data_IF_786236717639
#
_entry.id   IF_786236717639
#
_cell.length_a   1.000
_cell.length_b   1.000
_cell.length_c   1.000
_cell.angle_alpha   90.00
_cell.angle_beta   90.00
_cell.angle_gamma   90.00
#
_symmetry.space_group_name_H-M   'P 1'
#
loop_
_entity.id
_entity.type
_entity.pdbx_description
1 polymer ?
#
# COMPACT_ATOMS: atom_id res chain seq x y z
N UNK A 1 3.07 -41.70 -5.14
CA UNK A 1 1.53 -40.74 -4.78
C UNK A 1 1.48 -40.70 -3.47
N UNK A 2 2.86 -40.62 -2.34
CA UNK A 2 2.45 -40.40 -1.19
C UNK A 2 3.20 -38.60 -0.43
N UNK A 3 3.79 -38.11 -1.66
CA UNK A 3 4.18 -36.57 -1.60
C UNK A 3 3.00 -35.43 -0.90
N UNK A 4 1.78 -36.19 -1.54
CA UNK A 4 0.94 -35.26 -0.74
C UNK A 4 0.27 -35.32 0.58
N UNK A 5 -0.09 -35.70 1.24
CA UNK A 5 -0.43 -35.98 2.56
C UNK A 5 0.43 -35.51 3.50
N UNK A 6 1.40 -35.20 3.72
CA UNK A 6 2.12 -34.66 4.73
C UNK A 6 2.40 -33.55 4.63
N UNK A 7 2.57 -32.96 3.24
CA UNK A 7 2.16 -31.87 2.92
C UNK A 7 0.87 -30.71 3.35
N UNK A 8 -0.15 -31.71 3.42
CA UNK A 8 -1.48 -30.91 3.50
C UNK A 8 -1.57 -30.99 4.93
N UNK A 9 -0.89 -32.14 5.61
CA UNK A 9 -0.98 -32.23 7.10
C UNK A 9 -0.65 -30.70 7.84
N UNK A 10 0.90 -30.38 7.37
CA UNK A 10 1.60 -29.47 7.42
C UNK A 10 1.02 -27.99 7.42
N UNK A 11 0.20 -27.79 6.14
CA UNK A 11 -0.68 -26.71 5.64
C UNK A 11 -1.92 -26.70 6.78
N UNK A 12 -2.61 -27.39 6.58
CA UNK A 12 -3.59 -27.15 7.94
C UNK A 12 -3.61 -27.28 9.41
N UNK A 13 -2.22 -27.65 9.47
CA UNK A 13 -1.94 -27.01 11.13
C UNK A 13 -1.07 -25.46 10.96
N UNK A 14 -0.50 -25.09 10.09
CA UNK A 14 0.63 -23.69 9.83
C UNK A 14 -0.98 -22.55 9.25
N UNK A 15 -2.33 -23.22 8.76
CA UNK A 15 -3.51 -22.63 8.90
C UNK A 15 -4.26 -22.27 9.93
N UNK A 16 -4.23 -22.95 10.77
CA UNK A 16 -5.33 -23.31 11.91
C UNK A 16 -4.92 -21.85 13.03
N UNK A 17 -6.51 -21.24 13.32
CA UNK A 17 -6.08 -20.93 13.90
C UNK A 17 -5.53 -19.91 15.28
N UNK A 18 -5.35 -21.46 15.69
CA UNK A 18 -4.35 -21.48 17.51
C UNK A 18 -3.38 -21.22 17.03
N UNK A 19 -2.22 -21.63 15.33
CA UNK A 19 -0.67 -21.35 15.03
C UNK A 19 -0.70 -20.06 15.18
N UNK A 20 -1.72 -19.35 14.46
CA UNK A 20 -1.89 -17.87 14.22
C UNK A 20 -2.03 -16.86 15.23
N UNK A 21 -2.19 -17.92 16.36
CA UNK A 21 -2.84 -16.62 17.70
C UNK A 21 -1.54 -16.78 18.36
N UNK A 22 -0.68 -18.03 18.53
CA UNK A 22 0.44 -18.29 18.75
C UNK A 22 1.65 -17.11 18.25
N UNK A 23 1.89 -17.69 16.98
CA UNK A 23 2.98 -16.65 16.17
C UNK A 23 2.18 -14.76 16.55
N UNK A 24 1.30 -14.85 16.50
CA UNK A 24 0.61 -13.61 16.90
C UNK A 24 1.20 -13.51 18.30
N UNK A 25 0.70 -13.81 19.04
CA UNK A 25 1.31 -13.40 20.90
C UNK A 25 2.83 -13.55 20.93
N UNK A 26 3.25 -14.60 19.86
CA UNK A 26 5.15 -14.29 20.00
C UNK A 26 5.97 -13.14 19.39
N UNK A 27 4.85 -12.80 18.18
CA UNK A 27 5.19 -11.14 18.11
C UNK A 27 5.22 -10.17 18.86
N UNK A 28 3.91 -10.22 19.43
CA UNK A 28 3.45 -9.13 20.70
C UNK A 28 4.23 -9.09 21.76
N UNK A 29 4.45 -10.31 22.22
CA UNK A 29 5.52 -10.60 23.07
C UNK A 29 7.50 -10.01 22.64
N UNK A 30 7.61 -10.19 21.15
CA UNK A 30 9.35 -10.21 20.84
C UNK A 30 8.52 -8.67 20.74
N UNK A 31 7.94 -8.08 20.24
CA UNK A 31 7.77 -6.74 20.25
C UNK A 31 8.20 -5.68 21.29
N UNK A 32 7.27 -5.94 22.79
CA UNK A 32 7.49 -5.80 23.99
C UNK A 32 9.22 -6.22 24.69
N UNK A 33 9.44 -7.17 24.35
CA UNK A 33 11.11 -7.13 25.00
C UNK A 33 12.05 -6.59 24.04
N UNK A 34 11.92 -6.10 22.78
CA UNK A 34 12.56 -5.31 21.89
C UNK A 34 12.74 -3.88 22.59
N UNK A 35 11.12 -3.25 22.64
CA UNK A 35 11.26 -2.26 23.82
C UNK A 35 11.85 -2.21 24.87
N UNK A 36 11.93 -3.05 26.08
CA UNK A 36 12.16 -2.84 27.14
C UNK A 36 13.88 -3.52 26.63
N UNK A 37 14.77 -3.79 25.70
CA UNK A 37 15.96 -4.01 25.28
C UNK A 37 16.70 -2.63 25.31
N UNK A 38 15.86 -1.54 25.02
CA UNK A 38 16.26 -0.25 24.65
C UNK A 38 16.83 0.53 26.14
N UNK A 39 16.23 -0.22 27.03
CA UNK A 39 16.74 0.18 28.37
C UNK A 39 18.03 -0.10 28.97
N UNK A 40 19.32 0.62 28.72
CA UNK A 40 20.68 0.44 29.47
C UNK A 40 20.16 -0.04 30.69
N UNK A 41 19.94 0.30 31.67
CA UNK A 41 19.26 -0.42 32.96
C UNK A 41 19.06 -1.48 33.08
N UNK A 42 17.87 -2.02 31.99
CA UNK A 42 17.28 -3.41 32.05
C UNK A 42 18.21 -4.36 31.60
N UNK A 43 19.30 -3.79 30.27
CA UNK A 43 20.18 -4.68 29.91
C UNK A 43 21.10 -4.95 30.88
N UNK A 44 21.83 -4.20 31.45
CA UNK A 44 22.32 -4.28 32.83
C UNK A 44 21.88 -5.76 33.62
N UNK A 45 21.14 -5.56 34.06
CA UNK A 45 20.61 -6.25 35.05
C UNK A 45 19.83 -7.91 34.73
N UNK A 46 18.88 -7.91 33.20
CA UNK A 46 18.50 -8.95 32.51
C UNK A 46 18.89 -8.91 31.14
N UNK A 47 19.59 -8.91 30.41
CA UNK A 47 19.79 -8.69 29.67
C UNK A 47 19.95 -9.80 28.71
N UNK A 48 21.10 -10.70 29.12
CA UNK A 48 21.09 -12.18 29.07
C UNK A 48 19.64 -12.92 28.74
N UNK A 49 18.54 -12.60 30.00
CA UNK A 49 17.52 -13.60 29.91
C UNK A 49 16.48 -12.88 28.53
N UNK A 50 16.91 -11.62 27.94
CA UNK A 50 16.07 -10.83 27.17
C UNK A 50 16.71 -11.07 25.77
N UNK A 51 17.78 -11.30 25.45
CA UNK A 51 18.60 -11.75 24.33
C UNK A 51 18.14 -13.17 24.14
N UNK A 52 18.08 -14.32 25.10
CA UNK A 52 17.95 -15.42 24.99
C UNK A 52 16.28 -15.50 24.64
N UNK A 53 15.13 -14.92 25.34
CA UNK A 53 14.12 -14.87 24.83
C UNK A 53 13.95 -14.74 23.27
N UNK A 54 14.70 -13.15 22.85
CA UNK A 54 14.78 -12.98 21.53
C UNK A 54 14.94 -13.92 20.35
N UNK A 55 16.23 -14.75 20.79
CA UNK A 55 16.94 -15.79 19.97
C UNK A 55 15.70 -16.99 20.11
N UNK A 56 15.13 -17.52 20.81
CA UNK A 56 14.16 -18.53 20.93
C UNK A 56 13.07 -17.97 19.96
N UNK A 57 12.42 -16.82 20.24
CA UNK A 57 11.41 -16.72 19.04
C UNK A 57 11.49 -16.63 17.79
N UNK A 58 13.25 -15.60 17.70
CA UNK A 58 13.56 -15.93 16.10
C UNK A 58 13.75 -17.39 15.52
N UNK A 59 14.40 -18.44 16.54
CA UNK A 59 14.65 -19.73 16.02
C UNK A 59 12.71 -20.55 15.72
N UNK A 60 11.72 -20.00 16.36
CA UNK A 60 10.18 -20.53 16.23
C UNK A 60 10.07 -19.50 15.17
N UNK A 61 10.19 -18.46 14.23
CA UNK A 61 9.99 -17.61 13.16
C UNK A 61 11.04 -18.58 12.26
N UNK A 62 12.19 -18.67 12.59
CA UNK A 62 12.79 -19.53 11.29
C UNK A 62 12.23 -20.83 10.52
N UNK A 63 11.55 -21.70 11.92
CA UNK A 63 11.51 -22.61 11.79
C UNK A 63 9.99 -23.12 10.89
N UNK A 64 8.86 -22.01 11.52
CA UNK A 64 8.14 -21.72 10.70
C UNK A 64 7.72 -20.87 9.38
N UNK A 65 8.64 -20.09 9.36
CA UNK A 65 9.09 -19.82 7.92
C UNK A 65 9.35 -20.93 6.58
N UNK A 66 10.42 -21.72 7.24
CA UNK A 66 10.95 -22.99 6.53
C UNK A 66 10.13 -24.17 6.68
N UNK A 67 9.00 -24.07 6.95
CA UNK A 67 7.98 -25.25 7.24
C UNK A 67 6.86 -24.38 6.26
N UNK A 68 6.82 -23.04 5.94
CA UNK A 68 5.92 -22.73 4.38
C UNK A 68 6.43 -22.76 3.46
N UNK A 69 8.04 -22.59 3.63
CA UNK A 69 8.52 -22.56 2.17
C UNK A 69 8.48 -24.25 1.71
N UNK A 70 8.85 -25.18 2.56
CA UNK A 70 8.45 -26.63 2.03
C UNK A 70 7.30 -26.98 1.49
N UNK A 71 6.44 -26.48 2.39
CA UNK A 71 4.80 -26.80 2.02
C UNK A 71 4.16 -26.11 0.53
N UNK A 72 4.73 -24.81 0.08
CA UNK A 72 4.47 -24.53 -0.99
C UNK A 72 5.36 -24.23 -1.74
N UNK A 73 6.71 -24.56 -1.55
CA UNK A 73 7.78 -24.64 -2.46
C UNK A 73 7.64 -23.63 -3.49
N UNK A 74 7.15 -23.37 -4.67
CA UNK A 74 7.68 -22.36 -5.66
C UNK A 74 6.63 -21.64 -5.88
N UNK A 75 5.21 -22.26 -4.94
CA UNK A 75 4.18 -20.83 -4.80
C UNK A 75 4.51 -20.11 -3.55
N UNK A 76 5.42 -20.16 -2.79
CA UNK A 76 5.81 -19.26 -1.58
C UNK A 76 6.29 -17.52 -2.52
N UNK A 77 7.10 -18.02 -3.64
CA UNK A 77 7.48 -16.79 -4.05
C UNK A 77 6.33 -16.24 -5.36
N UNK A 78 5.38 -16.21 -5.08
CA UNK A 78 3.92 -15.90 -6.18
C UNK A 78 3.38 -14.91 -4.93
N UNK A 79 3.80 -14.92 -3.55
CA UNK A 79 2.91 -14.00 -2.72
C UNK A 79 4.05 -13.28 -2.38
N UNK A 80 3.78 -11.71 -2.35
CA UNK A 80 4.71 -10.47 -1.88
C UNK A 80 4.64 -10.69 -0.51
N UNK A 81 3.72 -10.71 0.57
CA UNK A 81 4.05 -11.32 1.90
C UNK A 81 4.71 -12.63 1.95
N UNK A 82 4.82 -13.58 1.69
CA UNK A 82 6.24 -14.42 1.70
C UNK A 82 7.42 -14.09 1.61
N UNK A 83 7.59 -13.04 -0.24
CA UNK A 83 8.89 -12.57 0.00
C UNK A 83 9.11 -11.88 1.64
N UNK A 84 8.12 -10.68 1.45
CA UNK A 84 8.41 -9.90 2.83
C UNK A 84 8.72 -10.77 3.76
N UNK A 85 7.82 -11.60 4.49
CA UNK A 85 8.46 -12.53 5.86
C UNK A 85 9.86 -13.45 5.55
N UNK A 86 10.38 -13.22 4.35
CA UNK A 86 11.34 -14.05 4.27
C UNK A 86 12.78 -13.22 4.17
N UNK A 87 12.55 -12.28 3.40
CA UNK A 87 13.80 -11.11 3.79
C UNK A 87 13.56 -10.46 5.08
N UNK A 88 12.86 -9.97 6.29
CA UNK A 88 13.10 -9.76 7.55
C UNK A 88 13.65 -11.11 8.53
N UNK A 89 13.07 -12.03 7.93
CA UNK A 89 13.55 -13.17 8.50
C UNK A 89 14.82 -13.34 8.53
N UNK A 90 15.52 -13.50 6.73
CA UNK A 90 17.20 -13.54 6.37
C UNK A 90 18.07 -12.51 7.16
N UNK A 91 17.57 -10.98 7.31
CA UNK A 91 17.66 -10.10 7.70
C UNK A 91 18.18 -10.29 9.47
N UNK A 92 16.99 -10.95 9.83
CA UNK A 92 17.46 -11.26 11.35
C UNK A 92 18.48 -12.43 11.68
N UNK A 93 18.75 -12.99 10.44
CA UNK A 93 19.56 -14.61 10.79
C UNK A 93 21.15 -13.61 10.48
N UNK A 94 21.43 -12.55 9.68
CA UNK A 94 22.89 -11.90 9.62
C UNK A 94 23.34 -11.84 10.78
N UNK A 95 24.56 -12.32 10.70
CA UNK A 95 25.62 -11.57 11.80
C UNK A 95 26.16 -10.27 11.43
N UNK A 96 25.59 -9.66 13.16
CA UNK A 96 26.21 -8.06 12.57
C UNK A 96 27.39 -7.55 13.07
N UNK A 97 28.41 -8.12 12.79
CA UNK A 97 29.78 -7.53 13.34
C UNK A 97 30.43 -6.70 12.03
N UNK A 98 31.09 -6.16 12.59
CA UNK A 98 32.51 -4.92 11.91
C UNK A 98 31.37 -3.93 11.43
N UNK A 99 31.67 -3.89 9.90
CA UNK A 99 31.14 -3.28 9.05
C UNK A 99 29.48 -3.14 9.05
N UNK A 100 28.93 -4.14 8.98
CA UNK A 100 27.57 -4.73 8.96
C UNK A 100 26.52 -4.78 10.40
N UNK A 101 27.79 -3.67 11.60
CA UNK A 101 26.60 -3.11 12.69
C UNK A 101 25.37 -2.72 12.62
N UNK A 102 25.20 -1.91 11.31
CA UNK A 102 23.57 -1.27 11.27
C UNK A 102 22.51 -2.44 11.07
N UNK A 103 22.97 -3.55 10.44
CA UNK A 103 22.03 -4.51 10.28
C UNK A 103 21.55 -4.98 11.62
N UNK A 104 22.14 -5.14 12.81
CA UNK A 104 21.22 -5.10 13.77
C UNK A 104 20.17 -4.15 14.46
N UNK A 105 20.33 -3.21 13.54
CA UNK A 105 19.41 -2.39 14.28
C UNK A 105 18.13 -2.51 13.26
N UNK A 106 18.14 -3.15 12.13
CA UNK A 106 17.17 -3.67 11.33
C UNK A 106 16.39 -4.84 11.63
N UNK A 107 16.93 -5.54 12.57
CA UNK A 107 16.42 -6.60 13.66
C UNK A 107 15.02 -6.25 13.78
N UNK A 108 14.48 -4.57 14.33
CA UNK A 108 13.55 -4.58 14.30
C UNK A 108 12.75 -4.64 13.32
N UNK A 109 12.81 -4.72 11.92
CA UNK A 109 12.06 -4.59 11.24
C UNK A 109 11.06 -6.16 11.34
N UNK A 110 11.80 -7.21 12.21
CA UNK A 110 10.40 -8.18 11.93
C UNK A 110 9.50 -7.96 12.94
N UNK A 111 9.41 -7.07 13.44
CA UNK A 111 7.92 -6.62 13.92
C UNK A 111 6.84 -6.17 13.13
N UNK A 112 7.26 -5.86 11.97
CA UNK A 112 6.58 -5.38 10.53
C UNK A 112 5.68 -6.78 9.91
N UNK A 113 6.15 -8.30 10.55
CA UNK A 113 5.37 -9.32 10.37
C UNK A 113 4.49 -9.13 10.88
N UNK A 114 4.56 -8.52 11.63
CA UNK A 114 2.52 -8.46 12.42
C UNK A 114 2.11 -8.09 11.24
N UNK A 115 2.17 -6.83 10.19
CA UNK A 115 1.47 -6.64 9.24
C UNK A 115 1.07 -8.40 8.24
N UNK A 116 2.46 -8.58 8.33
CA UNK A 116 1.80 -10.01 7.12
C UNK A 116 1.20 -10.82 7.83
N UNK A 117 1.01 -10.94 8.98
CA UNK A 117 0.37 -11.81 10.27
C UNK A 117 -1.18 -11.61 10.10
N UNK A 118 -1.71 -10.89 10.27
CA UNK A 118 -2.86 -9.94 10.39
C UNK A 118 -3.45 -9.80 9.01
N UNK A 119 -4.30 -9.92 8.87
CA UNK A 119 -5.59 -9.83 7.52
C UNK A 119 -5.84 -8.27 7.35
N UNK A 120 -6.35 -8.27 8.31
CA UNK A 120 -6.98 -6.65 8.27
C UNK A 120 -5.40 -5.59 8.18
N UNK A 121 -4.77 -5.81 8.74
CA UNK A 121 -3.05 -5.20 8.31
C UNK A 121 -2.61 -4.61 6.78
N UNK A 122 -2.78 -6.29 5.99
CA UNK A 122 -2.17 -6.56 4.99
C UNK A 122 -3.32 -5.34 4.19
N UNK A 123 -4.53 -5.84 4.57
CA UNK A 123 -5.81 -5.01 3.83
C UNK A 123 -4.83 -3.30 3.32
N UNK A 124 -5.16 -2.70 4.67
CA UNK A 124 -4.74 -1.56 5.09
C UNK A 124 -3.65 -1.19 4.22
N UNK A 125 -2.39 -1.78 4.35
CA UNK A 125 -0.87 -1.71 3.61
C UNK A 125 -1.28 -1.80 2.46
N UNK A 126 -2.18 -3.12 1.69
CA UNK A 126 -2.62 -3.20 0.10
C UNK A 126 -3.43 -1.77 -0.09
N UNK A 127 -3.92 -1.28 0.42
CA UNK A 127 -4.94 -0.05 -0.18
C UNK A 127 -4.34 0.75 -0.12
N UNK A 128 -2.82 1.32 0.53
CA UNK A 128 -1.79 2.13 0.47
C UNK A 128 -1.19 1.83 -1.16
N UNK A 129 -0.49 0.53 -0.86
CA UNK A 129 0.56 0.57 -2.03
C UNK A 129 -0.08 0.60 -3.28
N UNK A 130 -1.61 -0.47 -3.47
CA UNK A 130 -2.78 -0.04 -4.53
C UNK A 130 -2.55 1.25 -5.22
N UNK A 131 -3.06 2.58 -4.07
CA UNK A 131 -2.92 4.01 -4.83
C UNK A 131 -1.89 4.34 -5.37
N UNK A 132 -0.68 3.58 -4.91
CA UNK A 132 0.98 4.38 -5.87
C UNK A 132 0.69 4.46 -7.35
N UNK A 133 0.35 3.08 -7.60
CA UNK A 133 0.13 3.32 -9.35
C UNK A 133 -0.31 4.22 -9.91
N UNK A 134 -1.87 4.36 -10.17
CA UNK A 134 -2.88 5.63 -10.56
C UNK A 134 -1.96 7.03 -9.87
N UNK A 135 -1.04 6.96 -9.08
CA UNK A 135 -0.44 8.19 -8.97
C UNK A 135 1.05 8.13 -9.41
N UNK A 136 1.58 7.51 -10.34
CA UNK A 136 3.60 7.02 -10.66
C UNK A 136 3.64 8.30 -11.41
N UNK A 137 2.67 8.54 -12.38
CA UNK A 137 3.49 9.87 -12.91
C UNK A 137 3.74 11.00 -12.39
N UNK A 138 2.92 11.68 -11.48
CA UNK A 138 2.58 12.87 -10.55
C UNK A 138 3.93 12.59 -9.96
N UNK A 139 4.15 11.19 -9.01
CA UNK A 139 5.65 11.07 -8.36
C UNK A 139 6.79 11.30 -9.15
N UNK A 140 7.02 10.57 -10.61
CA UNK A 140 7.75 10.37 -11.17
C UNK A 140 8.17 12.11 -11.90
N UNK A 141 7.10 12.89 -11.99
CA UNK A 141 7.66 14.53 -12.25
C UNK A 141 7.98 15.25 -11.08
N UNK A 142 7.64 15.28 -9.92
CA UNK A 142 7.88 15.31 -8.44
C UNK A 142 9.83 15.29 -8.39
N UNK A 143 10.21 13.81 -9.28
CA UNK A 143 11.28 12.81 -8.34
C UNK A 143 12.16 13.89 -10.10
N UNK A 144 12.00 13.87 -10.59
CA UNK A 144 12.34 14.66 -12.32
C UNK A 144 12.90 16.27 -11.78
N UNK A 145 11.60 17.05 -11.08
CA UNK A 145 11.69 18.16 -10.72
C UNK A 145 12.97 18.26 -9.26
N UNK A 146 12.63 17.76 -8.40
CA UNK A 146 13.91 17.26 -7.46
C UNK A 146 15.63 16.96 -8.12
N UNK A 147 15.43 16.32 -9.17
CA UNK A 147 16.69 15.74 -9.33
C UNK A 147 17.34 17.45 -9.80
N UNK A 148 16.37 17.60 -11.16
CA UNK A 148 16.80 19.12 -11.64
C UNK A 148 17.20 20.09 -10.62
N UNK A 149 16.49 20.38 -9.98
CA UNK A 149 16.62 21.38 -8.86
C UNK A 149 18.05 21.25 -7.42
N UNK A 150 18.12 19.96 -7.43
CA UNK A 150 19.35 19.39 -6.61
C UNK A 150 20.56 19.85 -7.23
N UNK A 151 20.69 19.61 -8.80
CA UNK A 151 21.78 19.18 -9.40
C UNK A 151 22.27 21.25 -9.58
N UNK A 152 21.07 21.83 -10.21
CA UNK A 152 20.81 23.51 -10.08
C UNK A 152 21.42 24.04 -8.73
N UNK A 153 21.10 23.76 -7.82
CA UNK A 153 21.28 24.47 -6.11
C UNK A 153 22.66 23.46 -5.78
N UNK A 154 23.04 22.53 -6.05
CA UNK A 154 24.47 22.35 -6.12
C UNK A 154 25.28 22.99 -6.98
N UNK A 155 25.10 23.58 -7.98
CA UNK A 155 26.01 23.89 -9.19
C UNK A 155 26.05 25.42 -8.87
N UNK A 156 24.96 26.18 -8.00
CA UNK A 156 24.59 27.50 -8.15
C UNK A 156 25.36 27.97 -6.61
N UNK A 157 24.83 26.83 -5.57
CA UNK A 157 25.31 27.23 -4.83
C UNK A 157 26.35 26.42 -3.18
N UNK A 158 26.36 25.43 -3.92
CA UNK A 158 27.36 24.38 -3.47
C UNK A 158 28.75 25.14 -2.81
N UNK A 159 29.27 26.04 -3.14
CA UNK A 159 30.45 26.58 -2.75
C UNK A 159 30.33 27.24 -1.93
N UNK A 160 29.88 28.45 -1.90
CA UNK A 160 29.28 29.12 -0.59
C UNK A 160 28.04 28.78 0.18
N UNK A 161 27.31 27.50 0.62
CA UNK A 161 26.30 27.06 1.43
C UNK A 161 26.67 25.14 1.57
N UNK A 162 26.90 25.14 2.69
CA UNK A 162 26.60 23.55 3.41
C UNK A 162 25.98 22.76 3.25
N UNK A 163 24.78 23.58 2.85
CA UNK A 163 23.45 23.17 2.85
C UNK A 163 23.02 22.15 1.15
N UNK A 164 23.83 23.14 0.22
CA UNK A 164 24.19 22.41 -1.29
C UNK A 164 25.34 21.82 -1.31
N UNK A 165 25.87 21.57 -1.02
CA UNK A 165 27.67 20.96 -1.14
C UNK A 165 27.48 20.04 -1.84
N UNK A 166 26.90 19.39 -1.18
CA UNK A 166 26.56 17.75 -2.59
C UNK A 166 25.29 17.48 -3.09
N UNK A 167 25.38 16.86 -4.22
CA UNK A 167 23.59 16.52 -4.47
C UNK A 167 23.13 15.85 -3.00
N UNK A 168 23.68 14.80 -2.52
CA UNK A 168 22.89 14.66 -1.20
C UNK A 168 22.46 15.77 -0.29
N UNK A 169 23.19 16.54 0.21
CA UNK A 169 22.41 17.34 0.61
C UNK A 169 21.73 18.66 0.18
N UNK A 170 21.84 18.82 -1.36
CA UNK A 170 20.72 19.68 -1.93
C UNK A 170 19.22 18.72 -1.82
N UNK A 171 19.37 17.28 -2.49
CA UNK A 171 18.21 16.89 -2.05
C UNK A 171 17.56 16.54 -0.79
N UNK A 172 18.49 16.87 0.07
CA UNK A 172 17.93 16.62 1.60
C UNK A 172 17.08 17.91 2.12
N UNK A 173 17.82 19.17 1.32
CA UNK A 173 17.44 20.51 1.64
C UNK A 173 16.36 21.08 0.79
N UNK A 174 16.26 20.49 0.01
CA UNK A 174 15.00 20.83 -1.42
C UNK A 174 14.01 20.05 -0.41
N UNK A 175 13.87 18.39 0.03
CA UNK A 175 13.02 18.06 1.08
C UNK A 175 12.18 19.28 2.21
N UNK A 176 13.01 18.97 2.62
CA UNK A 176 12.69 20.36 4.32
C UNK A 176 12.30 21.48 3.19
N UNK A 177 12.55 22.52 2.10
CA UNK A 177 11.90 23.65 1.35
C UNK A 177 10.57 22.66 1.00
N UNK A 178 10.47 21.74 0.35
CA UNK A 178 8.57 21.20 0.18
C UNK A 178 8.18 20.96 0.87
N UNK A 179 8.43 20.64 2.12
CA UNK A 179 7.69 20.50 3.21
C UNK A 179 7.45 21.69 4.22
N UNK A 180 7.91 22.80 3.77
CA UNK A 180 7.71 24.14 3.84
C UNK A 180 8.04 24.33 5.20
N UNK A 181 9.22 23.22 5.87
CA UNK A 181 9.91 22.96 7.02
C UNK A 181 11.02 24.53 7.02
N UNK A 182 10.97 25.61 7.97
CA UNK A 182 11.69 26.47 7.90
C UNK A 182 12.52 26.85 6.15
N UNK A 183 11.98 27.01 5.59
CA UNK A 183 12.21 27.89 4.65
C UNK A 183 12.51 28.82 4.07
N UNK A 184 12.72 29.52 4.97
CA UNK A 184 13.02 31.51 4.95
C UNK A 184 13.94 31.03 5.31
N UNK A 185 14.45 29.93 6.71
CA UNK A 185 16.23 30.39 7.08
C UNK A 185 16.61 29.50 6.63
N UNK A 186 16.33 28.32 5.45
CA UNK A 186 17.59 28.11 4.58
C UNK A 186 17.43 29.20 3.33
N UNK A 187 16.56 29.81 3.29
CA UNK A 187 16.47 31.12 1.63
C UNK A 187 17.47 32.23 2.35
N UNK A 188 17.33 32.75 3.25
CA UNK A 188 17.90 33.89 3.56
C UNK A 188 19.58 34.19 4.11
N UNK A 189 20.10 33.14 4.33
CA UNK A 189 21.61 32.88 4.42
C UNK A 189 22.18 33.12 2.59
N UNK A 190 21.20 32.11 2.35
CA UNK A 190 21.63 31.96 0.64
C UNK A 190 21.42 33.49 0.10
N UNK A 191 20.20 34.40 0.37
CA UNK A 191 20.24 35.50 -0.11
C UNK A 191 21.14 36.91 0.00
N UNK A 192 21.69 36.40 1.15
CA UNK A 192 22.70 37.12 1.53
C UNK A 192 24.44 37.22 0.40
N UNK A 193 24.15 35.99 0.02
CA UNK A 193 25.39 35.48 -1.13
C UNK A 193 25.01 35.85 -2.51
N UNK A 194 23.69 35.44 -2.48
CA UNK A 194 22.67 35.30 -4.12
C UNK A 194 21.85 35.90 -3.79
N UNK A 195 21.37 36.87 -4.06
CA UNK A 195 20.28 37.84 -3.95
C UNK A 195 18.90 37.15 -4.77
N UNK A 196 19.58 36.35 -5.78
CA UNK A 196 18.57 35.98 -6.71
C UNK A 196 18.22 34.71 -6.61
N UNK A 197 18.37 34.08 -5.09
CA UNK A 197 18.25 32.81 -4.70
C UNK A 197 16.55 32.63 -4.46
N UNK A 198 15.74 33.68 -4.49
CA UNK A 198 14.50 33.41 -4.28
C UNK A 198 13.90 32.99 -5.42
N UNK A 199 14.52 33.60 -6.80
CA UNK A 199 13.65 33.50 -8.05
C UNK A 199 13.95 31.92 -8.53
N UNK A 200 14.93 31.23 -7.87
CA UNK A 200 15.13 29.69 -8.19
C UNK A 200 14.36 28.65 -7.50
N UNK A 201 14.18 29.75 -5.75
CA UNK A 201 13.33 28.90 -5.00
C UNK A 201 11.97 28.82 -5.29
N UNK A 202 11.31 29.83 -5.34
CA UNK A 202 9.79 30.10 -5.50
C UNK A 202 8.95 29.35 -6.37
N UNK A 203 10.05 28.87 -7.80
CA UNK A 203 9.31 28.36 -9.00
C UNK A 203 8.98 26.69 -8.22
N UNK A 204 9.95 26.19 -7.49
CA UNK A 204 10.56 24.79 -6.69
C UNK A 204 9.25 25.09 -5.97
N UNK A 205 9.26 25.56 -5.17
CA UNK A 205 8.21 25.77 -4.24
C UNK A 205 6.68 26.04 -4.63
N UNK A 206 6.13 26.84 -5.48
CA UNK A 206 5.22 26.73 -6.08
C UNK A 206 4.55 25.20 -6.44
N UNK A 207 5.48 24.33 -7.52
CA UNK A 207 5.47 23.63 -8.89
C UNK A 207 5.17 22.48 -7.41
N UNK A 208 5.71 22.34 -6.22
CA UNK A 208 6.31 20.96 -5.58
C UNK A 208 5.11 21.42 -4.85
N UNK A 209 4.78 22.39 -3.68
CA UNK A 209 3.65 22.49 -3.04
C UNK A 209 2.19 22.01 -3.73
N UNK A 210 1.81 22.31 -4.79
CA UNK A 210 0.63 22.35 -6.04
C UNK A 210 0.64 21.10 -6.56
N UNK A 211 1.95 20.29 -6.93
CA UNK A 211 2.06 18.75 -7.05
C UNK A 211 1.85 17.94 -6.21
N UNK A 212 2.28 18.30 -4.63
CA UNK A 212 1.51 17.80 -3.30
C UNK A 212 0.10 17.78 -3.38
N UNK A 213 -0.76 18.87 -3.37
CA UNK A 213 -1.70 18.78 -3.16
C UNK A 213 -2.76 17.94 -4.09
N UNK A 214 -2.17 18.49 -5.59
CA UNK A 214 -2.80 17.59 -6.83
C UNK A 214 -2.69 15.83 -6.42
N UNK A 215 -1.46 15.35 -5.93
CA UNK A 215 -1.78 13.84 -5.43
C UNK A 215 -2.20 13.63 -4.35
N UNK A 216 -2.67 14.57 -3.45
CA UNK A 216 -3.70 14.56 -2.24
C UNK A 216 -5.22 14.24 -2.92
N UNK A 217 -5.28 15.04 -3.87
CA UNK A 217 -7.01 14.93 -4.58
C UNK A 217 -6.82 13.99 -5.32
N UNK A 218 -5.97 13.30 -6.52
CA UNK A 218 -6.01 12.35 -6.91
C UNK A 218 -5.56 10.89 -6.01
N UNK A 219 -5.05 10.96 -5.00
CA UNK A 219 -5.77 9.39 -4.38
C UNK A 219 -7.30 9.67 -3.34
N UNK A 220 -7.45 10.88 -3.07
CA UNK A 220 -9.18 11.28 -2.81
C UNK A 220 -9.78 10.65 -4.07
N UNK A 221 -9.23 11.27 -5.18
CA UNK A 221 -10.58 11.10 -5.87
C UNK A 221 -10.63 9.77 -6.45
N UNK A 222 -9.53 9.11 -6.97
CA UNK A 222 -9.19 7.90 -7.17
C UNK A 222 -10.43 6.49 -6.09
N UNK A 223 -9.89 7.28 -4.46
CA UNK A 223 -10.40 6.58 -3.62
C UNK A 223 -11.99 6.49 -3.42
N UNK A 224 -12.79 7.78 -3.89
CA UNK A 224 -14.35 7.96 -4.37
C UNK A 224 -14.05 7.08 -5.50
N UNK A 225 -13.79 7.60 -6.52
CA UNK A 225 -14.24 6.93 -7.95
C UNK A 225 -13.74 5.01 -7.72
N UNK A 226 -13.35 4.99 -7.20
CA UNK A 226 -13.54 3.18 -6.79
C UNK A 226 -14.71 2.40 -5.92
N UNK A 227 -15.08 3.58 -4.99
CA UNK A 227 -16.65 3.65 -4.03
C UNK A 227 -17.39 3.37 -5.15
N UNK A 228 -17.56 4.47 -5.85
CA UNK A 228 -18.59 4.77 -6.26
C UNK A 228 -18.95 3.77 -7.43
N UNK A 229 -17.80 3.16 -7.70
CA UNK A 229 -18.20 2.13 -9.36
C UNK A 229 -18.23 0.44 -8.16
N UNK A 230 -17.71 0.48 -6.76
CA UNK A 230 -18.60 -1.09 -6.12
C UNK A 230 -19.54 -0.41 -5.74
N UNK A 231 -20.17 0.47 -5.75
CA UNK A 231 -21.92 0.55 -5.89
C UNK A 231 -22.86 0.93 -6.58
N UNK A 232 -22.29 1.31 -8.11
CA UNK A 232 -22.90 1.34 -9.07
C UNK A 232 -22.84 -0.13 -10.05
N UNK A 233 -21.56 -1.09 -9.90
CA UNK A 233 -21.60 -2.58 -10.04
C UNK A 233 -22.65 -3.13 -9.26
N UNK A 234 -23.47 -2.56 -8.11
CA UNK A 234 -24.12 -3.65 -7.80
C UNK A 234 -25.30 -2.66 -8.38
N UNK A 235 -25.31 -2.53 -10.05
CA UNK A 235 -26.67 -2.38 -10.84
C UNK A 235 -28.47 -3.21 -10.21
N UNK A 236 -29.01 -2.26 -9.45
CA UNK A 236 -29.97 -3.09 -8.64
C UNK A 236 -30.76 -4.11 -9.36
N UNK A 237 -29.92 -5.30 -8.67
CA UNK A 237 -31.03 -6.18 -9.74
C UNK A 237 -32.57 -5.96 -9.39
N UNK A 238 -33.31 -5.40 -8.77
CA UNK A 238 -34.40 -4.98 -9.26
C UNK A 238 -34.71 -4.15 -10.36
N UNK A 239 -33.72 -3.21 -10.75
CA UNK A 239 -34.27 -2.48 -12.11
C UNK A 239 -33.73 -3.18 -13.03
N UNK A 240 -32.83 -4.40 -13.18
CA UNK A 240 -32.87 -5.26 -14.17
C UNK A 240 -33.80 -6.05 -14.67
N UNK A 241 -35.02 -6.48 -13.43
CA UNK A 241 -36.10 -7.61 -13.35
C UNK A 241 -37.00 -6.57 -13.77
N UNK A 242 -36.77 -5.04 -13.43
CA UNK A 242 -38.32 -4.42 -13.62
C UNK A 242 -38.55 -4.18 -14.84
N UNK A 243 -37.11 -4.27 -15.79
CA UNK A 243 -36.93 -3.57 -17.55
C UNK A 243 -37.17 -4.91 -18.19
N UNK A 244 -36.86 -5.92 -17.54
CA UNK A 244 -37.17 -7.55 -18.33
C UNK A 244 -38.85 -7.65 -18.15
N UNK A 245 -39.52 -7.38 -16.73
CA UNK A 245 -41.08 -7.04 -17.04
C UNK A 245 -41.42 -6.57 -17.91
N UNK A 246 -40.90 -4.95 -17.85
CA UNK A 246 -41.44 -3.90 -18.81
C UNK A 246 -41.30 -4.47 -20.39
N UNK A 247 -40.17 -4.99 -20.51
CA UNK A 247 -39.93 -5.49 -21.89
C UNK A 247 -40.93 -6.87 -22.51
N UNK A 248 -41.47 -7.81 -21.41
CA UNK A 248 -42.36 -8.88 -21.31
C UNK A 248 -43.78 -8.13 -21.54
N UNK A 249 -44.09 -7.22 -20.58
CA UNK A 249 -45.44 -6.72 -21.04
C UNK A 249 -45.54 -5.86 -22.29
N UNK A 250 -44.64 -5.36 -22.47
CA UNK A 250 -44.89 -4.35 -23.86
C UNK A 250 -44.89 -5.53 -25.02
N UNK A 251 -44.28 -6.59 -25.23
CA UNK A 251 -44.35 -7.44 -26.07
C UNK A 251 -46.22 -7.91 -26.14
N UNK A 252 -46.57 -8.37 -24.63
CA UNK A 252 -48.24 -9.18 -24.64
C UNK A 252 -48.70 -8.04 -25.05
N UNK A 253 -49.00 -6.55 -24.91
CA UNK A 253 -49.77 -6.01 -25.15
C UNK A 253 -49.84 -5.35 -26.69
N UNK A 254 -48.11 -5.40 -27.76
CA UNK A 254 -48.52 -5.88 -28.47
C UNK A 254 -48.61 -7.14 -29.38
N UNK A 255 -48.93 -8.18 -28.93
CA UNK A 255 -49.43 -9.13 -29.15
C UNK A 255 -50.99 -9.02 -29.32
N UNK A 256 -51.46 -8.41 -28.09
CA UNK A 256 -53.15 -8.10 -28.01
C UNK A 256 -53.97 -7.20 -28.71
N UNK A 257 -52.77 -6.41 -29.04
CA UNK A 257 -53.32 -5.11 -29.90
C UNK A 257 -53.31 -5.92 -31.42
N UNK A 258 -52.32 -6.54 -31.81
CA UNK A 258 -52.27 -7.36 -32.94
C UNK A 258 -53.62 -8.27 -33.00
N UNK A 259 -54.38 -8.84 -31.98
CA UNK A 259 -55.14 -10.08 -32.29
C UNK A 259 -56.35 -9.24 -32.20
N UNK A 260 -56.41 -8.04 -31.22
CA UNK A 260 -57.75 -7.25 -31.36
C UNK A 260 -58.08 -6.65 -32.57
N UNK A 261 -56.94 -6.25 -33.39
CA UNK A 261 -56.96 -5.24 -34.91
C UNK A 261 -57.45 -6.75 -36.07
N UNK A 262 -56.80 -7.99 -35.46
CA UNK A 262 -57.54 -9.41 -36.44
C UNK A 262 -58.79 -9.16 -36.26
N UNK A 263 -59.84 -9.01 -35.08
CA UNK A 263 -60.80 -9.18 -34.85
C UNK A 263 -61.89 -8.49 -34.98
N UNK A 264 -61.56 -7.23 -35.81
CA UNK A 264 -62.49 -6.33 -36.47
C UNK A 264 -63.74 -6.65 -36.72
N UNK A 265 -65.32 -6.11 -36.60
CA UNK A 265 -66.23 -6.34 -36.38
C UNK A 265 -66.62 -6.78 -37.76
N UNK A 266 -67.13 -8.09 -37.76
CA UNK A 266 -68.24 -8.95 -38.85
C UNK A 266 -69.01 -7.97 -39.00
N UNK A 267 -68.92 -7.87 -41.08
CA UNK A 267 -70.37 -7.34 -41.34
C UNK A 267 -71.65 -7.61 -41.15
N UNK A 268 -72.27 -7.02 -39.99
CA UNK A 268 -73.20 -7.51 -39.90
C UNK A 268 -74.37 -7.45 -41.13
N UNK A 269 -75.00 -8.90 -41.54
CA UNK A 269 -75.40 -8.71 -43.13
C UNK A 269 -77.13 -7.96 -43.04
N UNK A 270 -77.64 -7.54 -41.95
CA UNK A 270 -78.74 -7.83 -41.65
C UNK A 270 -78.79 -5.98 -41.86
N UNK A 271 -77.70 -4.82 -42.13
CA UNK A 271 -77.99 -3.75 -41.85
C UNK A 271 -78.24 -2.83 -43.59
N UNK A 272 -79.26 -2.54 -43.86
CA UNK A 272 -79.16 -1.96 -45.72
C UNK A 272 -78.77 -0.96 -45.42
N UNK A 273 -77.15 -0.88 -46.67
CA UNK A 273 -77.08 0.59 -47.36
C UNK A 273 -77.86 1.36 -47.41
N UNK A 274 -77.40 2.69 -46.49
CA UNK A 274 -78.36 3.95 -46.57
C UNK A 274 -76.78 4.73 -47.21
#
# INVERSE_FOLDING_TARGET
>A
MVVGSWRQSIEARLNAPATTRVITALILINAVTLGIETSPSVMATAGGLLKMIDTAILAVFVVEIAARLLVEGKRFWRSGWNWFDFTVIAIALVPASGALSVLRAFRVLRLLRLISLIPSMRWVVGGFLAAIPPMSTVLLLIVLIFYVFAVLSTKLFGMDQERFETLGASLFTLLQIMTMDGWSDVLRPVMDSHPYALAVFLPFIIITSFAVLNLFIGILTNALHSQAVAEGSDADPRLDRVLEELTALRQEVAALRAATAATGPTPDPTLPAR
#
